data_IF_928651123293
#
_entry.id   IF_928651123293
#
_cell.length_a   1.000
_cell.length_b   1.000
_cell.length_c   1.000
_cell.angle_alpha   90.00
_cell.angle_beta   90.00
_cell.angle_gamma   90.00
#
_symmetry.space_group_name_H-M   'P 1'
#
loop_
_entity.id
_entity.type
_entity.pdbx_description
1 polymer ?
#
# COMPACT_ATOMS: atom_id res chain seq x y z
N UNK A 1 -22.31 -20.44 3.88
CA UNK A 1 -21.91 -20.37 5.44
C UNK A 1 -21.29 -21.40 6.21
N UNK A 2 -20.23 -20.78 6.17
CA UNK A 2 -19.04 -19.81 6.50
C UNK A 2 -17.87 -19.93 5.84
N UNK A 3 -17.55 -19.53 4.10
CA UNK A 3 -17.06 -18.22 4.26
C UNK A 3 -15.84 -17.74 4.98
N UNK A 4 -14.64 -18.13 4.55
CA UNK A 4 -13.31 -17.39 4.15
C UNK A 4 -12.25 -17.09 5.38
N UNK A 5 -12.15 -18.30 6.35
CA UNK A 5 -11.14 -18.22 7.15
C UNK A 5 -9.67 -19.56 6.89
N UNK A 6 -9.34 -19.77 5.60
CA UNK A 6 -8.01 -20.01 5.59
C UNK A 6 -7.39 -20.13 4.09
N UNK A 7 -7.65 -19.38 3.09
CA UNK A 7 -6.83 -18.92 1.89
C UNK A 7 -5.18 -17.93 1.91
N UNK A 8 -5.25 -17.23 3.23
CA UNK A 8 -4.39 -16.18 3.62
C UNK A 8 -3.14 -16.65 4.21
N UNK A 9 -2.83 -18.00 4.43
CA UNK A 9 -2.15 -18.57 4.94
C UNK A 9 -1.08 -19.47 4.66
N UNK A 10 -0.62 -19.51 3.54
CA UNK A 10 0.64 -20.10 2.70
C UNK A 10 0.81 -19.79 1.64
N UNK A 11 1.63 -18.21 1.80
CA UNK A 11 2.35 -17.86 0.97
C UNK A 11 3.95 -18.48 0.84
N UNK A 12 3.44 -19.85 0.84
CA UNK A 12 5.06 -21.00 0.52
C UNK A 12 5.73 -20.52 -0.69
N UNK A 13 6.77 -20.18 -0.37
CA UNK A 13 8.33 -20.19 -1.86
C UNK A 13 8.07 -19.12 -3.12
N UNK A 14 8.43 -17.52 -2.81
CA UNK A 14 8.68 -17.15 -4.24
C UNK A 14 9.50 -16.05 -3.58
N UNK A 15 10.64 -16.04 -4.72
CA UNK A 15 11.85 -15.36 -4.99
C UNK A 15 11.78 -14.09 -4.13
N UNK A 16 12.94 -13.92 -3.23
CA UNK A 16 12.85 -12.71 -2.69
C UNK A 16 12.40 -11.62 -2.96
N UNK A 17 12.64 -11.19 -4.28
CA UNK A 17 12.07 -10.46 -4.95
C UNK A 17 10.50 -9.75 -5.36
N UNK A 18 10.18 -10.88 -5.26
CA UNK A 18 8.59 -11.17 -5.64
C UNK A 18 7.72 -11.38 -4.26
N UNK A 19 8.26 -11.61 -3.31
CA UNK A 19 8.15 -11.18 -1.98
C UNK A 19 7.60 -9.99 -1.51
N UNK A 20 8.18 -8.92 -2.30
CA UNK A 20 7.87 -7.49 -1.90
C UNK A 20 6.27 -7.39 -2.22
N UNK A 21 6.51 -7.51 -3.66
CA UNK A 21 5.15 -7.18 -4.13
C UNK A 21 3.74 -8.38 -3.65
N UNK A 22 4.16 -9.24 -3.10
CA UNK A 22 3.09 -9.85 -2.42
C UNK A 22 2.90 -9.44 -1.10
N UNK A 23 3.78 -8.69 -0.22
CA UNK A 23 3.50 -7.72 0.80
C UNK A 23 2.95 -6.73 0.67
N UNK A 24 2.88 -5.98 -0.51
CA UNK A 24 2.24 -4.71 -0.71
C UNK A 24 1.09 -5.08 -0.70
N UNK A 25 0.75 -6.20 -1.95
CA UNK A 25 -0.35 -6.55 -2.20
C UNK A 25 -1.26 -7.26 -0.30
N UNK A 26 -0.60 -7.86 0.06
CA UNK A 26 -0.98 -8.21 0.98
C UNK A 26 -1.45 -7.11 2.10
N UNK A 27 -0.34 -6.01 1.92
CA UNK A 27 -1.23 -4.56 2.93
C UNK A 27 -1.50 -3.70 2.10
N UNK A 28 -1.99 -3.79 0.93
CA UNK A 28 -3.18 -3.13 0.50
C UNK A 28 -4.44 -3.97 0.55
N UNK A 29 -4.56 -5.55 0.47
CA UNK A 29 -5.92 -6.08 1.15
C UNK A 29 -5.78 -6.31 2.35
N UNK A 30 -4.94 -5.63 3.33
CA UNK A 30 -5.30 -5.49 4.95
C UNK A 30 -5.94 -4.28 4.76
N UNK A 31 -5.36 -3.44 4.35
CA UNK A 31 -5.95 -1.79 3.86
C UNK A 31 -7.33 -1.78 3.70
N UNK A 32 -7.61 -2.23 2.90
CA UNK A 32 -9.24 -2.47 2.42
C UNK A 32 -10.45 -3.10 3.40
N UNK A 33 -9.74 -4.37 4.12
CA UNK A 33 -10.36 -4.94 5.09
C UNK A 33 -10.24 -3.68 6.45
N UNK A 34 -9.53 -2.88 6.81
CA UNK A 34 -9.56 -1.79 7.60
C UNK A 34 -10.76 -0.38 6.92
N UNK A 35 -10.05 0.11 5.89
CA UNK A 35 -11.11 1.17 5.36
C UNK A 35 -12.96 0.67 5.44
N UNK A 36 -12.69 -0.39 5.12
CA UNK A 36 -14.06 -0.78 4.80
C UNK A 36 -14.79 -1.18 6.05
N UNK A 37 -14.14 -1.37 7.19
CA UNK A 37 -14.50 -1.04 8.54
C UNK A 37 -14.88 0.03 9.23
N UNK A 38 -14.37 0.83 8.91
CA UNK A 38 -14.26 2.37 9.44
C UNK A 38 -16.10 2.78 8.60
N UNK A 39 -16.61 3.87 9.85
CA UNK A 39 -18.14 3.90 9.17
C UNK A 39 -17.57 5.69 8.62
N UNK A 40 -18.62 6.07 8.18
CA UNK A 40 -18.12 6.79 6.58
C UNK A 40 -17.11 8.00 7.04
N UNK A 41 -18.16 9.01 8.39
CA UNK A 41 -17.31 10.15 8.79
C UNK A 41 -15.75 10.18 8.99
N UNK A 42 -15.21 8.57 9.27
CA UNK A 42 -13.97 8.64 9.56
C UNK A 42 -13.14 8.39 8.23
N UNK A 43 -13.68 8.16 6.94
CA UNK A 43 -12.79 8.19 5.55
C UNK A 43 -11.99 9.68 5.62
N UNK A 44 -13.36 10.89 5.81
CA UNK A 44 -13.08 12.40 5.85
C UNK A 44 -10.94 12.38 6.86
N UNK A 45 -11.01 11.87 7.76
CA UNK A 45 -9.76 11.78 7.59
C UNK A 45 -8.63 11.12 7.17
N UNK A 46 -8.78 10.26 6.51
CA UNK A 46 -7.76 9.83 5.67
C UNK A 46 -7.68 11.06 4.42
N UNK A 47 -8.60 11.00 4.01
CA UNK A 47 -8.07 12.31 2.90
C UNK A 47 -6.89 13.15 2.97
N UNK A 48 -7.00 13.92 4.54
CA UNK A 48 -6.29 14.95 4.64
C UNK A 48 -4.42 14.67 4.22
N UNK A 49 -3.68 13.90 5.33
CA UNK A 49 -2.42 12.89 4.59
C UNK A 49 -2.14 12.43 3.10
N UNK A 50 -2.90 12.23 2.34
CA UNK A 50 -2.51 11.65 1.08
C UNK A 50 -1.83 13.11 0.63
N UNK A 51 -1.97 14.02 0.75
CA UNK A 51 -2.30 15.61 -0.16
C UNK A 51 -1.50 16.44 0.85
N UNK A 52 -1.15 16.26 2.29
CA UNK A 52 0.27 17.38 2.64
C UNK A 52 1.19 17.76 2.79
N UNK A 53 1.93 16.57 2.17
CA UNK A 53 3.04 16.51 1.10
C UNK A 53 3.53 17.14 0.38
N UNK A 54 2.80 17.70 -0.21
CA UNK A 54 3.10 18.81 -1.44
C UNK A 54 3.14 20.33 -1.32
N UNK A 55 2.71 20.94 0.51
CA UNK A 55 2.86 21.96 1.09
C UNK A 55 4.03 21.93 2.44
N UNK A 56 5.27 21.95 1.77
CA UNK A 56 6.21 22.25 2.59
C UNK A 56 6.39 24.08 2.51
N UNK A 57 5.76 24.65 3.54
CA UNK A 57 6.07 26.07 3.27
C UNK A 57 6.61 26.23 4.65
N UNK A 58 7.68 26.70 4.79
CA UNK A 58 8.43 27.38 6.51
C UNK A 58 8.05 28.71 6.61
N UNK A 59 7.99 28.40 7.58
CA UNK A 59 8.01 29.65 8.30
C UNK A 59 7.17 30.02 9.89
N UNK A 60 7.71 30.32 11.25
CA UNK A 60 7.47 30.18 12.80
C UNK A 60 7.47 31.78 13.64
N UNK A 61 6.68 31.13 14.72
CA UNK A 61 6.09 31.95 16.10
C UNK A 61 4.94 32.53 16.08
N UNK A 62 4.57 32.66 16.77
CA UNK A 62 5.27 32.84 18.53
C UNK A 62 3.73 32.87 19.62
N UNK A 63 4.43 32.60 20.38
CA UNK A 63 4.05 32.17 22.12
C UNK A 63 3.14 33.32 22.55
N UNK A 64 2.38 32.80 23.30
CA UNK A 64 1.94 33.48 25.02
C UNK A 64 1.17 33.11 25.91
N UNK A 65 1.20 32.44 27.02
CA UNK A 65 0.05 31.84 28.15
C UNK A 65 -0.85 32.51 28.87
N UNK A 66 -1.86 32.68 29.38
CA UNK A 66 -1.86 31.96 31.07
C UNK A 66 -3.55 31.82 31.14
N UNK A 67 -3.18 30.49 32.03
CA UNK A 67 -4.05 30.62 33.52
C UNK A 67 -5.49 30.04 33.67
N UNK A 68 -6.08 28.96 33.68
CA UNK A 68 -6.78 28.00 35.06
C UNK A 68 -8.20 28.64 35.28
N UNK A 69 -8.91 27.73 35.18
CA UNK A 69 -9.60 26.74 36.03
C UNK A 69 -11.07 25.95 35.55
N UNK A 70 -11.41 24.64 35.81
CA UNK A 70 -12.99 24.04 35.75
C UNK A 70 -11.70 22.72 35.18
N UNK A 71 -12.23 21.83 36.92
CA UNK A 71 -12.36 20.47 36.78
C UNK A 71 -13.37 20.03 36.13
N UNK A 72 -13.29 19.06 35.29
CA UNK A 72 -14.32 18.13 34.06
C UNK A 72 -13.45 17.06 34.09
N UNK A 73 -13.56 15.88 34.71
CA UNK A 73 -13.77 14.18 34.40
C UNK A 73 -14.56 14.60 32.43
N UNK A 74 -14.15 13.94 31.42
CA UNK A 74 -14.40 13.95 30.26
C UNK A 74 -13.07 14.15 29.47
N UNK A 75 -12.43 13.10 28.93
CA UNK A 75 -12.54 12.07 27.99
C UNK A 75 -11.50 11.42 27.48
N UNK A 76 -11.04 10.27 28.55
CA UNK A 76 -9.63 9.64 27.89
C UNK A 76 -9.95 8.41 26.86
N UNK A 77 -11.10 7.94 26.28
CA UNK A 77 -11.59 7.58 25.31
C UNK A 77 -11.32 8.38 23.80
N UNK A 78 -11.67 9.57 23.35
CA UNK A 78 -11.66 10.26 22.20
C UNK A 78 -10.39 10.21 21.96
N UNK A 79 -9.44 10.96 22.84
CA UNK A 79 -7.82 10.92 22.88
C UNK A 79 -7.05 9.87 22.08
N UNK A 80 -7.92 8.82 22.73
CA UNK A 80 -6.66 7.40 22.15
C UNK A 80 -7.60 6.76 21.15
N UNK A 81 -8.67 7.17 20.72
CA UNK A 81 -9.19 7.01 19.37
C UNK A 81 -8.87 8.01 18.44
N UNK A 82 -8.41 9.27 18.71
CA UNK A 82 -7.79 10.14 17.90
C UNK A 82 -6.56 9.94 17.50
N UNK A 83 -5.59 9.96 18.68
CA UNK A 83 -4.43 9.73 17.93
C UNK A 83 -3.50 8.53 17.38
N UNK A 84 -4.94 7.27 17.88
CA UNK A 84 -4.68 5.79 16.50
C UNK A 84 -5.22 6.21 15.57
N UNK A 85 -6.50 6.96 15.10
CA UNK A 85 -7.06 7.45 13.51
C UNK A 85 -5.97 8.37 12.86
N UNK A 86 -5.09 9.14 13.63
CA UNK A 86 -3.79 9.84 12.72
C UNK A 86 -2.75 8.53 12.74
N UNK A 87 -2.20 8.05 13.43
CA UNK A 87 -1.29 6.76 12.87
C UNK A 87 -1.82 6.37 11.26
N UNK A 88 -3.10 5.95 11.59
CA UNK A 88 -3.91 5.03 10.70
C UNK A 88 -3.81 5.48 9.36
N UNK A 89 -4.54 6.95 9.65
CA UNK A 89 -4.94 8.13 8.26
C UNK A 89 -3.35 8.12 7.57
N UNK A 90 -1.82 8.47 8.27
CA UNK A 90 -0.72 8.41 8.06
C UNK A 90 -0.49 7.38 6.96
N UNK A 91 -0.74 6.44 7.49
CA UNK A 91 -0.01 4.85 7.13
C UNK A 91 -1.04 4.47 5.40
N UNK A 92 -1.98 4.32 5.72
CA UNK A 92 -2.89 4.60 4.38
C UNK A 92 -2.64 6.00 3.68
N UNK A 93 -2.18 6.77 4.09
CA UNK A 93 -1.43 8.20 2.85
C UNK A 93 -0.62 7.20 2.40
N UNK A 94 0.70 7.12 3.38
CA UNK A 94 1.72 6.80 2.46
C UNK A 94 1.72 5.21 1.81
N UNK A 95 1.02 4.69 1.83
CA UNK A 95 0.58 3.38 1.17
C UNK A 95 -0.11 3.64 0.04
N UNK A 96 -0.96 4.78 0.16
CA UNK A 96 -1.65 5.22 -0.97
C UNK A 96 -0.84 5.67 -1.84
N UNK A 97 0.40 6.32 -1.77
CA UNK A 97 1.26 7.11 -2.99
C UNK A 97 2.15 6.13 -3.31
N UNK A 98 2.47 4.72 -2.71
CA UNK A 98 3.12 4.36 -3.28
C UNK A 98 2.44 3.08 -4.55
N UNK A 99 0.99 3.03 -4.10
CA UNK A 99 -0.03 2.36 -5.44
C UNK A 99 -0.07 3.32 -5.98
N UNK A 100 -0.27 4.10 -6.09
CA UNK A 100 -0.69 5.08 -7.00
C UNK A 100 0.51 5.20 -8.20
N UNK A 101 1.61 4.98 -7.58
CA UNK A 101 2.65 5.17 -8.30
C UNK A 101 3.21 4.00 -9.46
N UNK A 102 2.72 2.75 -7.99
CA UNK A 102 2.68 1.56 -9.07
C UNK A 102 1.61 1.47 -10.25
N UNK A 103 0.35 1.78 -10.01
CA UNK A 103 -0.41 1.88 -11.02
C UNK A 103 -0.41 2.70 -12.10
N UNK A 104 -0.06 3.67 -12.03
CA UNK A 104 0.40 4.36 -13.49
C UNK A 104 1.86 4.00 -13.58
N UNK A 105 3.04 3.44 -13.18
CA UNK A 105 4.04 2.96 -14.09
C UNK A 105 3.52 1.50 -15.04
N UNK A 106 2.30 0.69 -14.13
CA UNK A 106 2.52 -0.83 -14.46
C UNK A 106 1.26 -0.69 -15.45
N UNK A 107 0.23 0.44 -14.54
CA UNK A 107 -0.87 0.98 -16.55
C UNK A 107 0.49 0.84 -17.76
N UNK A 108 1.18 1.44 -17.83
CA UNK A 108 1.99 1.95 -18.56
C UNK A 108 2.75 0.71 -19.59
N UNK A 109 3.34 0.06 -18.50
CA UNK A 109 3.93 -1.15 -18.82
C UNK A 109 3.04 -2.26 -19.38
N UNK A 110 1.86 -2.67 -18.65
CA UNK A 110 0.90 -3.54 -19.60
C UNK A 110 0.18 -2.60 -20.71
N UNK A 111 -0.11 -1.73 -20.91
CA UNK A 111 -0.48 -0.84 -22.40
C UNK A 111 0.99 -1.05 -23.67
N UNK A 112 1.85 -0.99 -23.02
CA UNK A 112 3.08 -1.34 -23.99
C UNK A 112 3.00 -2.76 -24.28
N UNK A 113 3.35 -3.31 -23.55
CA UNK A 113 3.16 -5.17 -23.39
C UNK A 113 1.86 -5.96 -24.59
N UNK A 114 0.99 -5.08 -24.46
CA UNK A 114 -0.16 -5.14 -25.16
C UNK A 114 -0.18 -5.20 -26.70
N UNK A 115 0.49 -3.58 -26.87
CA UNK A 115 0.49 -3.05 -28.09
C UNK A 115 1.67 -4.58 -29.20
N UNK A 116 2.50 -4.61 -28.13
CA UNK A 116 3.39 -5.69 -28.93
C UNK A 116 3.29 -6.84 -29.20
N UNK A 117 2.19 -7.78 -27.84
CA UNK A 117 1.58 -9.19 -28.45
C UNK A 117 0.59 -8.76 -29.55
N UNK A 118 0.21 -7.77 -29.51
CA UNK A 118 -1.06 -7.51 -30.31
C UNK A 118 -0.51 -7.63 -32.32
N UNK A 119 0.63 -7.58 -32.51
CA UNK A 119 1.74 -7.66 -33.34
C UNK A 119 1.82 -8.79 -34.14
N UNK A 120 1.85 -9.84 -32.89
CA UNK A 120 1.86 -11.00 -32.97
C UNK A 120 1.22 -12.23 -34.14
N UNK A 121 1.60 -12.76 -35.31
CA UNK A 121 0.88 -13.00 -36.79
C UNK A 121 0.07 -14.19 -36.28
N UNK A 122 0.50 -14.88 -34.59
CA UNK A 122 -0.37 -16.03 -34.61
C UNK A 122 -0.75 -15.86 -33.19
N UNK A 123 -2.05 -15.92 -32.71
CA UNK A 123 -2.69 -15.93 -31.56
C UNK A 123 -3.31 -16.48 -31.43
N UNK A 124 -3.01 -17.80 -30.25
CA UNK A 124 -4.28 -18.69 -29.74
C UNK A 124 -5.34 -18.16 -29.11
N UNK A 125 -6.24 -19.13 -28.17
CA UNK A 125 -7.04 -18.01 -27.90
C UNK A 125 -6.66 -18.49 -26.30
N UNK A 126 -5.52 -18.82 -26.26
CA UNK A 126 -5.32 -18.03 -24.51
C UNK A 126 -4.31 -16.76 -24.18
N UNK A 127 -3.74 -16.65 -25.55
CA UNK A 127 -2.72 -15.82 -25.67
C UNK A 127 -3.26 -14.40 -26.10
N UNK A 128 -4.78 -14.53 -27.11
CA UNK A 128 -6.21 -13.83 -27.12
C UNK A 128 -6.41 -13.04 -25.87
N UNK A 129 -6.94 -13.99 -24.43
CA UNK A 129 -7.39 -14.03 -23.45
C UNK A 129 -6.77 -13.24 -22.46
N UNK A 130 -4.95 -13.66 -22.89
CA UNK A 130 -4.32 -12.79 -21.36
C UNK A 130 -3.74 -11.10 -22.07
N UNK A 131 -3.68 -11.24 -23.43
CA UNK A 131 -4.20 -9.56 -24.03
C UNK A 131 -4.87 -9.39 -23.64
N UNK A 132 -6.24 -9.79 -24.05
CA UNK A 132 -7.74 -8.74 -23.57
C UNK A 132 -7.62 -8.49 -22.23
N UNK A 133 -7.26 -9.54 -21.78
CA UNK A 133 -7.07 -9.08 -19.56
C UNK A 133 -6.40 -8.03 -19.38
N UNK A 134 -4.57 -8.01 -19.80
CA UNK A 134 -3.94 -7.10 -19.54
C UNK A 134 -4.63 -6.03 -20.18
N UNK A 135 -5.13 -5.69 -21.52
CA UNK A 135 -5.61 -4.79 -21.78
C UNK A 135 -6.74 -4.12 -21.30
N UNK A 136 -7.55 -5.06 -20.25
CA UNK A 136 -8.47 -4.42 -19.53
C UNK A 136 -7.90 -3.77 -18.25
N UNK A 137 -7.43 -4.63 -17.86
CA UNK A 137 -6.42 -4.02 -16.48
C UNK A 137 -5.49 -2.47 -16.63
N UNK A 138 -4.93 -2.65 -17.66
CA UNK A 138 -4.23 -1.34 -18.12
C UNK A 138 -5.03 -0.30 -18.33
N UNK A 139 -6.26 -0.28 -19.22
CA UNK A 139 -7.29 0.45 -19.38
C UNK A 139 -7.96 1.45 -18.02
N UNK A 140 -8.39 0.34 -17.05
CA UNK A 140 -9.10 0.19 -15.75
C UNK A 140 -8.04 1.57 -15.14
N UNK A 141 -6.71 0.84 -14.84
CA UNK A 141 -5.82 1.76 -14.11
C UNK A 141 -5.61 2.72 -14.25
N UNK A 142 -5.40 3.17 -15.85
CA UNK A 142 -4.86 4.27 -17.05
C UNK A 142 -6.30 5.77 -16.39
N UNK A 143 -7.25 4.82 -16.51
CA UNK A 143 -8.52 5.71 -16.10
C UNK A 143 -8.84 5.84 -14.80
N UNK A 144 -8.32 5.92 -14.00
CA UNK A 144 -8.18 5.75 -12.44
C UNK A 144 -7.68 6.83 -11.82
N UNK A 145 -8.26 7.82 -11.38
CA UNK A 145 -7.57 8.75 -10.71
C UNK A 145 -7.92 8.69 -9.28
N UNK A 146 -7.17 9.21 -7.98
CA UNK A 146 -7.13 9.59 -7.03
C UNK A 146 -7.87 10.59 -6.45
N UNK A 147 -9.21 10.71 -5.97
CA UNK A 147 -10.07 12.40 -6.05
C UNK A 147 -8.95 12.81 -5.22
N UNK A 148 -9.43 13.90 -4.96
CA UNK A 148 -8.54 15.10 -4.22
C UNK A 148 -8.71 15.20 -2.95
N UNK A 149 -9.93 14.41 -2.42
CA UNK A 149 -10.33 13.94 -0.85
C UNK A 149 -10.17 12.55 -0.52
N UNK A 150 -9.59 11.62 -1.45
CA UNK A 150 -9.03 10.25 -0.94
C UNK A 150 -10.49 9.66 -0.98
N UNK A 151 -11.54 10.41 -1.73
CA UNK A 151 -13.04 9.49 -1.48
C UNK A 151 -12.66 7.63 -2.23
N UNK A 152 -12.43 7.65 -3.07
CA UNK A 152 -12.05 6.49 -3.60
C UNK A 152 -10.66 5.62 -3.23
N UNK A 153 -9.97 5.96 -2.76
CA UNK A 153 -8.52 4.92 -1.83
C UNK A 153 -8.88 3.78 -1.90
N UNK A 154 -10.27 3.51 -1.78
CA UNK A 154 -10.53 1.33 -1.85
C UNK A 154 -10.41 1.19 -3.25
N UNK A 155 -11.36 2.20 -4.01
CA UNK A 155 -11.23 2.39 -5.63
C UNK A 155 -9.58 1.81 -5.83
N UNK A 156 -8.85 2.78 -5.50
CA UNK A 156 -7.16 2.71 -5.80
C UNK A 156 -6.51 1.38 -5.15
N UNK A 157 -6.59 0.62 -4.41
CA UNK A 157 -6.34 -0.62 -3.72
C UNK A 157 -6.85 -1.72 -4.51
N UNK A 158 -8.20 -1.74 -5.41
CA UNK A 158 -9.14 -2.28 -5.99
C UNK A 158 -8.24 -2.53 -7.28
N UNK A 159 -8.42 -1.75 -8.16
CA UNK A 159 -7.43 -1.47 -9.08
C UNK A 159 -5.69 -2.10 -9.35
N UNK A 160 -5.20 -1.62 -8.14
CA UNK A 160 -3.86 -2.42 -7.90
C UNK A 160 -3.99 -3.52 -7.55
N UNK A 161 -5.13 -4.05 -7.16
CA UNK A 161 -4.94 -6.12 -6.92
C UNK A 161 -5.32 -6.31 -8.80
N UNK A 162 -6.34 -5.63 -8.54
CA UNK A 162 -6.27 -6.01 -10.25
C UNK A 162 -4.94 -5.71 -11.48
N UNK A 163 -4.21 -4.98 -11.21
CA UNK A 163 -2.94 -5.11 -11.42
C UNK A 163 -2.01 -6.32 -11.37
N UNK A 164 -1.92 -6.47 -9.94
CA UNK A 164 -1.26 -7.86 -9.34
C UNK A 164 -1.71 -9.03 -9.73
N UNK A 165 -2.67 -9.10 -10.14
CA UNK A 165 -3.55 -10.20 -10.34
C UNK A 165 -3.15 -10.99 -11.62
N UNK A 166 -2.96 -9.95 -13.05
CA UNK A 166 -1.96 -10.27 -14.13
C UNK A 166 -0.77 -10.68 -13.99
N UNK A 167 -0.12 -10.12 -12.95
CA UNK A 167 1.22 -10.49 -12.59
C UNK A 167 1.46 -11.61 -12.08
N UNK A 168 0.75 -11.69 -11.10
CA UNK A 168 0.25 -13.43 -10.18
C UNK A 168 -0.07 -14.67 -11.54
N UNK A 169 -0.86 -14.09 -12.03
CA UNK A 169 -1.21 -15.25 -13.05
C UNK A 169 -0.17 -15.56 -14.17
N UNK A 170 0.61 -14.76 -14.66
CA UNK A 170 1.75 -14.98 -15.49
C UNK A 170 2.72 -15.52 -14.97
N UNK A 171 3.02 -15.18 -13.59
CA UNK A 171 3.88 -16.40 -12.67
C UNK A 171 3.36 -17.68 -12.69
N UNK A 172 2.27 -17.63 -12.06
CA UNK A 172 1.52 -19.35 -11.71
C UNK A 172 1.57 -20.22 -13.34
N UNK A 173 1.82 -19.59 -14.39
CA UNK A 173 2.02 -20.61 -15.26
C UNK A 173 3.09 -20.95 -15.64
N UNK A 174 3.20 -22.48 -16.03
CA UNK A 174 4.04 -23.83 -16.48
C UNK A 174 5.42 -23.10 -16.84
N UNK A 175 6.51 -23.14 -16.35
CA UNK A 175 7.82 -22.68 -16.86
C UNK A 175 8.33 -22.91 -18.10
N UNK A 176 7.80 -24.24 -18.38
CA UNK A 176 8.06 -24.66 -19.77
C UNK A 176 6.95 -24.32 -20.65
N UNK A 177 6.12 -23.78 -20.53
CA UNK A 177 5.05 -22.97 -21.56
C UNK A 177 5.07 -22.17 -22.49
N UNK A 178 4.80 -22.26 -23.87
CA UNK A 178 5.26 -21.22 -24.77
C UNK A 178 4.80 -20.14 -24.39
N UNK A 179 3.19 -19.80 -24.00
CA UNK A 179 2.30 -19.01 -23.54
C UNK A 179 3.50 -17.88 -22.41
N UNK A 180 4.12 -18.73 -21.28
CA UNK A 180 4.33 -17.77 -20.30
C UNK A 180 5.89 -17.27 -20.43
N UNK A 181 6.64 -18.09 -21.68
CA UNK A 181 7.55 -17.72 -22.69
C UNK A 181 7.38 -16.14 -23.79
N UNK A 182 6.43 -16.50 -24.12
CA UNK A 182 5.91 -14.95 -24.93
C UNK A 182 5.57 -13.93 -23.93
N UNK A 183 4.71 -14.08 -22.72
CA UNK A 183 4.61 -13.27 -22.10
C UNK A 183 5.63 -12.44 -21.31
N UNK A 184 6.71 -12.98 -21.07
CA UNK A 184 8.18 -13.00 -20.25
C UNK A 184 8.31 -12.15 -21.66
N UNK A 185 8.56 -12.59 -22.45
CA UNK A 185 9.54 -11.53 -23.72
C UNK A 185 8.59 -10.29 -23.55
N UNK A 186 7.53 -10.23 -23.94
CA UNK A 186 6.67 -9.07 -24.13
C UNK A 186 6.82 -7.98 -23.26
N UNK A 187 6.45 -8.43 -21.78
CA UNK A 187 7.10 -7.91 -20.35
C UNK A 187 8.37 -7.45 -20.37
N UNK A 188 9.31 -7.93 -20.68
CA UNK A 188 10.60 -7.68 -20.66
C UNK A 188 11.44 -6.77 -21.01
N UNK A 189 10.54 -7.06 -23.06
CA UNK A 189 10.91 -5.75 -23.65
C UNK A 189 10.07 -4.20 -23.41
N UNK A 190 9.39 -4.28 -22.72
CA UNK A 190 8.72 -3.14 -22.62
C UNK A 190 8.61 -2.77 -21.01
N UNK A 191 10.14 -3.28 -20.39
CA UNK A 191 10.68 -2.51 -19.09
C UNK A 191 10.47 -3.26 -17.77
N UNK A 192 9.66 -4.27 -17.98
CA UNK A 192 9.13 -5.14 -16.13
C UNK A 192 10.40 -5.01 -15.25
N UNK A 193 11.64 -5.24 -16.12
CA UNK A 193 12.61 -5.59 -14.70
C UNK A 193 13.30 -4.05 -14.12
N UNK A 194 13.04 -3.15 -14.72
CA UNK A 194 13.02 -1.67 -14.07
C UNK A 194 11.73 -1.19 -14.02
N UNK A 195 10.96 -1.82 -13.70
CA UNK A 195 9.26 -1.41 -13.30
C UNK A 195 9.72 -2.42 -11.39
N UNK A 196 10.10 -3.74 -11.72
CA UNK A 196 10.53 -4.32 -10.82
C UNK A 196 11.48 -3.23 -9.70
N UNK A 197 12.42 -3.30 -10.36
CA UNK A 197 13.59 -2.99 -9.37
C UNK A 197 13.28 -1.47 -8.67
N UNK A 198 12.17 -0.68 -9.77
CA UNK A 198 11.63 0.81 -9.04
C UNK A 198 10.74 0.52 -7.61
N UNK A 199 10.07 -0.59 -8.19
CA UNK A 199 9.46 -0.45 -6.97
C UNK A 199 9.60 -1.61 -5.76
N UNK A 200 10.62 -1.73 -5.97
CA UNK A 200 11.40 -2.37 -4.76
C UNK A 200 12.47 -1.38 -3.83
N UNK A 201 12.71 -0.23 -4.93
CA UNK A 201 13.38 0.64 -4.22
C UNK A 201 11.89 1.89 -3.60
N UNK A 202 11.07 2.02 -4.38
CA UNK A 202 9.93 2.91 -3.85
C UNK A 202 9.46 2.20 -2.31
N UNK A 203 9.11 0.78 -2.27
CA UNK A 203 9.16 0.20 -0.54
C UNK A 203 9.99 0.27 0.19
N UNK A 204 11.52 0.17 0.16
CA UNK A 204 12.14 0.13 0.84
C UNK A 204 12.41 2.25 1.24
N UNK A 205 12.25 3.03 0.32
CA UNK A 205 11.94 4.32 0.74
C UNK A 205 10.96 4.59 1.55
N UNK A 206 9.51 4.10 0.95
CA UNK A 206 8.62 4.02 1.87
C UNK A 206 8.85 3.75 3.27
N UNK A 207 9.59 2.82 3.58
CA UNK A 207 9.62 1.81 5.06
C UNK A 207 10.78 3.15 6.01
N UNK A 208 11.52 3.56 5.26
CA UNK A 208 12.37 4.05 5.80
C UNK A 208 11.87 5.95 5.71
N UNK A 209 10.89 6.01 5.08
CA UNK A 209 10.19 7.33 5.31
C UNK A 209 9.12 7.16 6.79
N UNK A 210 8.55 5.87 6.58
CA UNK A 210 7.89 5.73 7.78
C UNK A 210 8.63 6.10 9.11
N UNK A 211 9.89 4.86 8.91
CA UNK A 211 10.45 4.90 10.20
C UNK A 211 10.88 6.43 10.72
N UNK A 212 11.27 7.34 9.75
CA UNK A 212 11.58 8.54 10.59
C UNK A 212 10.72 9.35 11.25
N UNK A 213 9.70 9.42 10.47
CA UNK A 213 8.24 10.05 10.89
C UNK A 213 7.59 9.85 11.99
N UNK A 214 7.68 8.26 12.20
CA UNK A 214 7.14 7.48 13.15
C UNK A 214 8.14 7.67 14.31
N UNK A 215 9.28 7.77 14.25
CA UNK A 215 10.35 7.89 15.37
C UNK A 215 10.21 9.18 15.98
N UNK A 216 10.11 10.54 15.31
CA UNK A 216 9.20 11.85 15.89
C UNK A 216 8.02 11.82 16.41
N UNK A 217 7.05 10.56 15.71
CA UNK A 217 6.03 11.17 16.46
C UNK A 217 6.20 10.41 17.81
N UNK A 218 6.99 9.24 18.01
CA UNK A 218 7.23 8.48 19.55
C UNK A 218 7.43 9.40 20.19
N UNK A 219 8.53 9.92 19.70
CA UNK A 219 9.61 10.83 20.71
C UNK A 219 8.59 12.08 21.50
N UNK A 220 7.80 12.57 20.56
CA UNK A 220 6.57 13.56 20.87
C UNK A 220 5.54 13.03 21.74
N UNK A 221 5.36 11.97 22.16
CA UNK A 221 4.44 11.15 22.73
C UNK A 221 4.99 11.81 24.68
N UNK A 222 3.75 11.81 25.27
CA UNK A 222 4.14 12.47 26.67
C UNK A 222 3.77 10.88 27.79
N UNK A 223 4.39 10.74 28.72
CA UNK A 223 4.22 9.63 29.48
C UNK A 223 2.44 8.46 29.82
N UNK A 224 1.54 9.90 29.51
CA UNK A 224 0.24 9.04 29.59
C UNK A 224 0.23 8.47 28.03
N UNK A 225 -0.03 9.23 27.28
CA UNK A 225 0.06 8.90 25.76
C UNK A 225 1.07 7.51 25.62
N UNK A 226 2.22 7.45 25.73
CA UNK A 226 2.50 5.95 25.65
C UNK A 226 2.07 4.64 26.65
N UNK A 227 1.73 5.50 27.53
CA UNK A 227 0.78 4.19 28.55
C UNK A 227 -0.55 4.13 27.56
N UNK A 228 -1.54 4.43 26.64
CA UNK A 228 -2.81 4.62 25.93
C UNK A 228 -1.88 3.90 24.39
N UNK A 229 -1.13 4.00 23.87
CA UNK A 229 -0.41 3.30 22.75
C UNK A 229 0.73 2.20 23.13
N UNK A 230 0.02 1.58 24.17
CA UNK A 230 1.63 0.68 24.51
C UNK A 230 1.66 -0.44 23.42
N UNK A 231 0.38 -0.50 22.63
CA UNK A 231 0.23 -1.88 21.79
C UNK A 231 1.20 -1.78 20.33
N UNK A 232 1.11 -0.12 20.29
CA UNK A 232 1.74 0.27 19.08
C UNK A 232 3.28 0.73 19.58
N UNK A 233 3.57 1.25 20.40
CA UNK A 233 4.81 1.33 20.88
C UNK A 233 5.43 0.16 21.03
N UNK A 234 5.12 -0.63 21.08
CA UNK A 234 5.99 -2.14 21.34
C UNK A 234 5.88 -2.98 19.35
N UNK A 235 4.97 -2.74 19.14
CA UNK A 235 5.18 -2.93 17.58
C UNK A 235 6.50 -2.09 17.37
N UNK A 236 6.70 -0.54 17.23
CA UNK A 236 7.29 -0.20 16.70
C UNK A 236 8.96 -0.63 16.98
N UNK A 237 8.72 -0.74 18.64
CA UNK A 237 10.50 -1.13 19.52
C UNK A 237 10.58 -2.94 18.29
N UNK A 238 9.27 -3.62 17.92
CA UNK A 238 9.90 -5.05 17.37
C UNK A 238 10.07 -4.92 15.60
N UNK A 239 9.67 -3.50 15.14
CA UNK A 239 9.90 -3.26 13.62
C UNK A 239 11.39 -2.23 13.52
N UNK A 240 11.51 -1.66 14.40
CA UNK A 240 13.27 -1.18 14.14
C UNK A 240 14.16 -2.44 14.96
N UNK A 241 13.57 -3.12 15.25
CA UNK A 241 14.89 -3.99 16.26
C UNK A 241 14.82 -5.36 14.70
N UNK A 242 13.89 -4.87 13.82
CA UNK A 242 13.96 -6.60 13.09
C UNK A 242 15.40 -5.72 12.34
N UNK A 243 16.67 -6.63 11.77
CA UNK A 243 17.48 -6.24 10.68
C UNK A 243 17.51 -6.81 9.12
N UNK A 244 16.62 -8.05 9.44
CA UNK A 244 16.13 -8.63 7.73
C UNK A 244 15.31 -7.89 7.35
N UNK A 245 15.65 -7.32 6.48
CA UNK A 245 14.65 -6.46 5.25
C UNK A 245 13.34 -7.04 5.07
N UNK A 246 13.33 -9.05 4.58
CA UNK A 246 12.22 -9.17 4.29
C UNK A 246 11.07 -9.90 5.71
N UNK A 247 11.83 -9.56 6.59
CA UNK A 247 10.85 -9.62 7.74
C UNK A 247 10.71 -8.32 8.16
N UNK A 248 11.63 -7.11 7.47
CA UNK A 248 11.31 -6.30 8.59
C UNK A 248 9.65 -5.43 8.26
N UNK A 249 9.60 -6.41 6.20
CA UNK A 249 8.03 -5.45 5.61
C UNK A 249 7.51 -6.36 6.42
N UNK A 250 7.29 -7.55 5.92
CA UNK A 250 6.37 -8.55 6.77
C UNK A 250 6.04 -7.78 7.94
N UNK A 251 6.94 -7.20 9.76
CA UNK A 251 6.91 -6.42 10.55
C UNK A 251 5.97 -5.01 10.28
N UNK A 252 6.50 -4.29 8.73
CA UNK A 252 5.66 -3.29 8.45
C UNK A 252 4.10 -3.22 8.50
N UNK A 253 3.66 -4.84 7.64
CA UNK A 253 2.35 -4.78 7.39
C UNK A 253 1.43 -5.32 8.71
N UNK A 254 2.08 -5.76 9.83
CA UNK A 254 1.53 -6.06 10.98
C UNK A 254 0.74 -4.67 11.72
N UNK A 255 1.41 -3.33 11.23
CA UNK A 255 0.74 -2.40 11.79
C UNK A 255 -0.91 -2.43 11.85
N UNK A 256 -1.59 -2.97 10.39
CA UNK A 256 -2.73 -2.59 10.11
C UNK A 256 -3.29 -3.82 11.08
N UNK A 257 -3.13 -4.89 11.87
CA UNK A 257 -3.61 -5.52 12.97
C UNK A 257 -3.96 -4.69 14.28
N UNK A 258 -2.74 -3.57 14.81
CA UNK A 258 -3.08 -2.64 15.65
C UNK A 258 -4.43 -1.85 15.79
N UNK A 259 -5.13 -1.62 14.25
CA UNK A 259 -6.54 -0.74 14.17
C UNK A 259 -7.72 -1.63 13.58
#
# INVERSE_FOLDING_TARGET
ETYYNAYLFRIEILSSKMKKITVVVGVALLLMQVVNAFPHAKREAVEVAVNEENSIDSSPKDSVEVAVTGENSIDSSSEEDQASSEILVYVIGTVGKLSKWALESGSLLLKNTVKDLEKLPNKDELLQANITHMAKVAKEAEDFKLEEDGANIVELFDTMNSLSEVISDYEAMPDNSDLKLTLKTALENNGYKKFQNKFEEEIVDLVEEFDIVFGEYVKGLSPDEKLKQANVLNWYEEFTNETDEDKKLDKFGEIFDLF
#
